data_IF_611264608450
#
_entry.id   IF_611264608450
#
_cell.length_a   1.000
_cell.length_b   1.000
_cell.length_c   1.000
_cell.angle_alpha   90.00
_cell.angle_beta   90.00
_cell.angle_gamma   90.00
#
_symmetry.space_group_name_H-M   'P 1'
#
loop_
_entity.id
_entity.type
_entity.pdbx_description
1 polymer ?
#
# COMPACT_ATOMS: atom_id res chain seq x y z
N UNK A 1 9.20 -64.49 25.87
CA UNK A 1 8.49 -64.65 25.20
C UNK A 1 7.11 -63.63 25.28
N UNK A 2 7.22 -62.72 24.00
CA UNK A 2 6.02 -61.85 23.65
C UNK A 2 5.00 -61.37 24.70
N UNK A 3 5.03 -60.54 25.31
CA UNK A 3 3.49 -59.27 25.70
C UNK A 3 1.72 -59.92 25.65
N UNK A 4 1.51 -59.64 26.57
CA UNK A 4 -0.01 -59.14 26.21
C UNK A 4 -0.27 -58.35 27.36
N UNK A 5 -0.41 -56.75 26.51
CA UNK A 5 -1.00 -55.93 27.07
C UNK A 5 -2.52 -55.91 26.65
N UNK A 6 -3.36 -56.26 27.55
CA UNK A 6 -4.87 -55.59 27.24
C UNK A 6 -4.79 -54.82 26.76
N UNK A 7 -6.14 -54.65 25.93
CA UNK A 7 -6.45 -53.55 25.03
C UNK A 7 -7.40 -52.37 26.00
N UNK A 8 -7.44 -51.17 26.16
CA UNK A 8 -8.53 -50.53 27.28
C UNK A 8 -9.30 -50.62 25.96
N UNK A 9 -10.91 -50.83 26.96
CA UNK A 9 -11.86 -50.92 26.19
C UNK A 9 -12.33 -49.27 25.53
N UNK A 10 -12.93 -48.85 24.73
CA UNK A 10 -13.15 -47.56 24.21
C UNK A 10 -14.49 -47.12 24.92
N UNK A 11 -14.01 -45.75 26.05
CA UNK A 11 -15.26 -45.27 26.43
C UNK A 11 -15.90 -44.58 25.56
N UNK A 12 -17.09 -44.53 25.20
CA UNK A 12 -17.90 -43.54 24.31
C UNK A 12 -17.90 -42.54 24.53
N UNK A 13 -17.87 -41.51 25.29
CA UNK A 13 -17.42 -40.47 25.61
C UNK A 13 -16.42 -39.33 24.79
N UNK A 14 -15.51 -39.68 23.83
CA UNK A 14 -14.63 -39.57 22.91
C UNK A 14 -15.08 -39.07 22.23
N UNK A 15 -16.43 -38.25 21.48
CA UNK A 15 -16.17 -37.73 20.47
C UNK A 15 -15.25 -36.59 20.39
N UNK A 16 -14.68 -36.72 19.36
CA UNK A 16 -13.53 -35.84 18.29
C UNK A 16 -14.58 -34.17 18.92
N UNK A 17 -13.74 -33.22 19.55
CA UNK A 17 -13.98 -31.76 19.39
C UNK A 17 -12.85 -31.51 18.07
N UNK A 18 -12.56 -32.06 17.33
CA UNK A 18 -11.52 -31.81 16.38
C UNK A 18 -12.90 -30.67 15.09
N UNK A 19 -12.49 -29.49 15.74
CA UNK A 19 -12.35 -28.65 14.22
C UNK A 19 -14.13 -28.12 14.23
N UNK A 20 -14.51 -27.54 14.73
CA UNK A 20 -15.47 -25.80 14.46
C UNK A 20 -14.39 -24.86 14.42
N UNK A 21 -13.30 -24.91 13.44
CA UNK A 21 -13.17 -24.01 12.67
C UNK A 21 -13.56 -22.91 11.86
N UNK A 22 -14.76 -22.42 13.11
CA UNK A 22 -15.64 -21.27 11.72
C UNK A 22 -14.97 -20.95 10.50
N UNK A 23 -14.64 -21.22 9.57
CA UNK A 23 -14.28 -20.97 7.98
C UNK A 23 -15.43 -19.28 8.21
N UNK A 24 -14.34 -18.42 8.54
CA UNK A 24 -15.07 -17.44 8.32
C UNK A 24 -15.29 -16.98 6.72
N UNK A 25 -16.42 -16.93 6.55
CA UNK A 25 -16.47 -16.18 5.45
C UNK A 25 -16.38 -14.96 4.95
N UNK A 26 -16.22 -14.98 3.56
CA UNK A 26 -15.18 -13.83 2.68
C UNK A 26 -16.28 -12.37 3.57
N UNK A 27 -17.03 -12.49 3.78
CA UNK A 27 -18.37 -11.81 4.04
C UNK A 27 -18.07 -11.26 5.32
N UNK A 28 -17.58 -12.05 6.09
CA UNK A 28 -16.98 -11.53 7.16
C UNK A 28 -15.68 -10.76 7.63
N UNK A 29 -14.52 -10.63 6.50
CA UNK A 29 -14.19 -9.90 6.78
C UNK A 29 -14.13 -8.42 6.79
N UNK A 30 -12.95 -7.73 7.46
CA UNK A 30 -13.04 -6.35 7.66
C UNK A 30 -12.89 -5.63 5.89
N UNK A 31 -13.30 -5.02 5.51
CA UNK A 31 -13.35 -4.00 4.16
C UNK A 31 -12.04 -3.88 3.75
N UNK A 32 -10.90 -3.42 4.84
CA UNK A 32 -9.84 -3.53 4.51
C UNK A 32 -9.03 -4.72 4.16
N UNK A 33 -9.47 -5.59 4.78
CA UNK A 33 -8.48 -7.12 4.25
C UNK A 33 -9.82 -7.51 3.10
N UNK A 34 -10.68 -7.23 2.97
CA UNK A 34 -11.63 -8.05 1.76
C UNK A 34 -10.75 -7.14 0.35
N UNK A 35 -10.49 -6.26 0.73
CA UNK A 35 -10.32 -5.12 -0.60
C UNK A 35 -8.81 -5.81 -0.97
N UNK A 36 -8.13 -5.92 -0.33
CA UNK A 36 -6.66 -6.64 -0.47
C UNK A 36 -6.48 -7.85 -1.18
N UNK A 37 -7.35 -8.71 -0.29
CA UNK A 37 -7.39 -10.36 -0.54
C UNK A 37 -7.81 -10.12 -2.15
N UNK A 38 -9.19 -9.63 -2.18
CA UNK A 38 -9.56 -9.67 -3.85
C UNK A 38 -8.76 -8.70 -4.72
N UNK A 39 -7.41 -8.02 -4.70
CA UNK A 39 -6.69 -7.12 -5.19
C UNK A 39 -5.44 -7.86 -5.40
N UNK A 40 -5.10 -9.71 -5.42
CA UNK A 40 -4.08 -10.21 -5.23
C UNK A 40 -3.72 -10.25 -6.46
N UNK A 41 -4.68 -10.01 -7.63
CA UNK A 41 -3.83 -9.90 -9.12
C UNK A 41 -3.60 -8.70 -9.33
N UNK A 42 -3.70 -7.82 -8.69
CA UNK A 42 -3.00 -6.82 -9.26
C UNK A 42 -1.73 -6.59 -8.40
N UNK A 43 -1.45 -6.94 -7.17
CA UNK A 43 0.02 -7.27 -6.39
C UNK A 43 0.51 -8.21 -6.89
N UNK A 44 -0.01 -9.13 -7.58
CA UNK A 44 1.49 -10.24 -8.67
C UNK A 44 1.63 -9.46 -9.73
N UNK A 45 1.07 -8.38 -10.55
CA UNK A 45 1.36 -7.49 -11.55
C UNK A 45 2.01 -6.77 -10.91
N UNK A 46 1.89 -5.95 -9.62
CA UNK A 46 2.83 -5.17 -9.23
C UNK A 46 4.58 -5.33 -9.16
N UNK A 47 4.51 -6.58 -8.62
CA UNK A 47 6.14 -7.44 -8.46
C UNK A 47 6.58 -7.82 -9.94
N UNK A 48 5.59 -7.93 -11.12
CA UNK A 48 6.50 -7.61 -12.49
C UNK A 48 6.16 -6.31 -12.82
N UNK A 49 6.48 -5.17 -12.59
CA UNK A 49 6.74 -4.04 -13.21
C UNK A 49 8.23 -3.59 -13.38
N UNK A 50 8.61 -2.81 -14.12
CA UNK A 50 9.51 -2.53 -14.43
C UNK A 50 10.43 -1.99 -12.80
N UNK A 51 9.66 -1.38 -12.24
CA UNK A 51 10.93 -0.59 -11.43
C UNK A 51 10.83 -1.88 -9.90
N UNK A 52 9.61 -2.41 -9.66
CA UNK A 52 10.13 -3.68 -8.81
C UNK A 52 10.67 -4.60 -9.19
N UNK A 53 10.50 -5.10 -10.45
CA UNK A 53 11.50 -6.24 -10.76
C UNK A 53 12.78 -6.14 -11.18
N UNK A 54 13.29 -4.86 -11.46
CA UNK A 54 14.21 -4.28 -11.74
C UNK A 54 15.27 -4.08 -10.51
N UNK A 55 14.54 -3.71 -9.18
CA UNK A 55 15.59 -3.27 -7.86
C UNK A 55 15.60 -4.73 -7.46
N UNK A 56 14.55 -5.90 -7.16
CA UNK A 56 14.91 -7.42 -7.39
C UNK A 56 16.20 -7.53 -8.09
N UNK A 57 16.21 -7.81 -9.21
CA UNK A 57 17.18 -8.33 -9.78
C UNK A 57 18.70 -7.42 -9.70
N UNK A 58 18.66 -6.29 -9.83
CA UNK A 58 19.70 -5.47 -9.39
C UNK A 58 19.78 -4.68 -10.89
N UNK A 59 18.97 -4.56 -11.38
CA UNK A 59 19.05 -4.03 -13.28
C UNK A 59 18.12 -3.71 -13.28
N UNK A 60 17.50 -2.94 -12.34
CA UNK A 60 16.99 -1.09 -13.20
C UNK A 60 17.66 -0.27 -13.60
N UNK A 61 17.37 0.32 -14.83
CA UNK A 61 17.91 1.57 -15.32
C UNK A 61 18.48 2.49 -14.33
N UNK A 62 19.74 2.80 -14.18
CA UNK A 62 19.76 4.01 -13.39
C UNK A 62 18.88 5.47 -13.14
N UNK A 63 18.99 5.54 -14.92
CA UNK A 63 18.52 6.82 -15.29
C UNK A 63 16.55 6.85 -14.79
N UNK A 64 16.27 5.23 -15.05
CA UNK A 64 14.83 5.29 -14.73
C UNK A 64 14.49 5.61 -12.98
N UNK A 65 15.34 5.04 -12.38
CA UNK A 65 15.73 4.75 -10.85
C UNK A 65 15.73 6.44 -10.41
N UNK A 66 16.14 7.14 -11.35
CA UNK A 66 16.65 9.11 -10.47
C UNK A 66 15.35 9.05 -11.01
N UNK A 67 14.58 9.23 -12.05
CA UNK A 67 13.46 10.05 -12.39
C UNK A 67 12.42 9.83 -12.06
N UNK A 68 11.87 7.94 -11.50
CA UNK A 68 11.44 7.71 -10.36
C UNK A 68 10.71 8.38 -9.15
N UNK A 69 11.88 8.45 -8.63
CA UNK A 69 12.45 8.57 -7.37
C UNK A 69 12.24 10.33 -6.87
N UNK A 70 12.53 10.97 -8.38
CA UNK A 70 12.43 12.24 -7.97
C UNK A 70 10.60 12.80 -8.41
N UNK A 71 10.10 11.71 -9.21
CA UNK A 71 8.50 11.71 -9.46
C UNK A 71 7.52 11.31 -7.84
N UNK A 72 8.09 10.74 -7.47
CA UNK A 72 7.85 9.72 -5.85
C UNK A 72 7.97 10.93 -4.88
N UNK A 73 8.57 11.67 -5.27
CA UNK A 73 8.83 12.76 -4.22
C UNK A 73 7.40 13.77 -4.12
N UNK A 74 7.07 14.10 -6.14
CA UNK A 74 6.76 14.68 -6.61
C UNK A 74 5.02 14.29 -5.89
N UNK A 75 4.55 13.29 -5.94
CA UNK A 75 3.53 12.82 -5.27
C UNK A 75 3.19 12.86 -4.31
N UNK A 76 4.14 12.73 -3.02
CA UNK A 76 4.04 12.66 -1.92
C UNK A 76 4.08 14.08 -1.65
N UNK A 77 4.54 15.23 -2.72
CA UNK A 77 4.13 16.65 -2.17
C UNK A 77 2.07 17.07 -2.41
N UNK A 78 1.90 16.26 -3.58
CA UNK A 78 0.53 16.73 -3.86
C UNK A 78 -0.14 16.12 -2.85
N UNK A 79 0.36 14.68 -2.92
CA UNK A 79 -0.95 13.89 -1.67
C UNK A 79 -0.73 14.62 -0.07
N UNK A 80 0.61 14.82 0.12
CA UNK A 80 0.38 15.86 1.29
C UNK A 80 -0.53 17.23 1.63
N UNK A 81 -0.29 18.16 0.29
CA UNK A 81 -1.07 19.07 0.16
C UNK A 81 -3.16 18.72 -0.10
N UNK A 82 -3.01 17.37 -0.52
CA UNK A 82 -4.61 16.96 -0.53
C UNK A 82 -5.00 16.99 0.91
N UNK A 83 -4.26 16.05 1.72
CA UNK A 83 -4.41 15.63 3.01
C UNK A 83 -4.30 16.91 3.86
N UNK A 84 -3.68 17.97 3.25
CA UNK A 84 -3.63 19.16 4.54
C UNK A 84 -4.65 19.96 4.09
N UNK A 85 -5.77 19.66 2.78
CA UNK A 85 -7.42 20.19 2.48
C UNK A 85 -8.27 19.63 3.72
N UNK A 86 -7.91 18.37 3.32
CA UNK A 86 -9.03 17.30 4.11
C UNK A 86 -9.00 17.59 5.51
N UNK A 87 -7.75 18.11 5.72
CA UNK A 87 -7.51 18.30 7.94
C UNK A 87 -7.97 20.10 7.56
N UNK A 88 -8.05 20.60 6.86
CA UNK A 88 -8.30 22.09 6.86
C UNK A 88 -9.64 22.23 6.75
N UNK A 89 -10.65 21.33 6.44
CA UNK A 89 -12.03 21.22 6.25
C UNK A 89 -12.77 21.15 7.33
N UNK A 90 -13.33 22.31 7.42
CA UNK A 90 -13.60 22.54 8.72
C UNK A 90 -15.84 22.02 9.13
N UNK A 91 -15.87 21.46 7.86
CA UNK A 91 -17.71 21.09 7.74
C UNK A 91 -17.08 19.64 7.02
N UNK A 92 -18.30 18.71 7.65
CA UNK A 92 -18.39 17.38 7.10
C UNK A 92 -17.02 15.97 7.13
N UNK A 93 -16.06 16.79 8.29
CA UNK A 93 -15.20 15.17 8.44
C UNK A 93 -15.26 14.97 9.42
N UNK A 94 -15.22 13.85 9.52
CA UNK A 94 -14.84 13.43 11.05
C UNK A 94 -13.36 13.44 11.60
N UNK A 95 -13.87 13.48 13.18
CA UNK A 95 -12.39 13.87 13.57
C UNK A 95 -10.90 12.78 13.55
N UNK A 96 -11.28 11.90 13.44
CA UNK A 96 -10.24 10.43 12.99
C UNK A 96 -9.68 11.18 11.74
N UNK A 97 -10.30 10.91 10.80
CA UNK A 97 -10.25 10.91 9.37
C UNK A 97 -9.24 12.69 9.40
N UNK A 98 -9.61 13.83 10.13
CA UNK A 98 -8.91 14.89 10.26
C UNK A 98 -7.49 14.58 10.69
N UNK A 99 -7.61 13.74 11.87
CA UNK A 99 -6.40 13.77 12.62
C UNK A 99 -5.50 12.93 11.95
N UNK A 100 -6.20 12.13 10.92
CA UNK A 100 -5.20 10.89 10.38
C UNK A 100 -4.71 12.07 8.63
N UNK A 101 -5.21 13.18 8.30
CA UNK A 101 -5.08 13.58 7.53
C UNK A 101 -4.06 14.93 7.88
N UNK A 102 -4.33 15.43 9.40
CA UNK A 102 -2.81 16.37 9.53
C UNK A 102 -1.95 15.47 9.62
N UNK A 103 -1.67 14.22 10.13
CA UNK A 103 -0.46 13.48 10.33
C UNK A 103 0.19 12.92 8.92
N UNK A 104 -0.75 12.65 7.57
CA UNK A 104 -0.06 12.43 6.53
C UNK A 104 0.31 13.45 6.24
N UNK A 105 -0.28 14.69 5.78
CA UNK A 105 0.22 15.98 5.57
C UNK A 105 1.58 16.52 6.17
N UNK A 106 1.66 16.03 7.50
CA UNK A 106 2.77 16.73 7.85
C UNK A 106 4.01 15.55 7.79
N UNK A 107 3.70 14.35 7.70
CA UNK A 107 4.78 13.07 7.10
C UNK A 107 5.59 13.50 5.93
N UNK A 108 4.27 13.67 4.61
CA UNK A 108 5.15 14.17 3.74
C UNK A 108 5.63 15.62 3.12
N UNK A 109 5.15 16.17 4.17
CA UNK A 109 5.47 17.78 3.86
C UNK A 109 7.21 17.97 3.44
N UNK A 110 7.80 18.89 2.50
CA UNK A 110 9.00 19.07 1.81
C UNK A 110 9.81 17.56 1.26
N UNK A 111 9.57 16.70 0.80
CA UNK A 111 9.49 15.61 0.03
C UNK A 111 10.32 15.63 -0.93
N UNK A 112 9.89 16.72 -1.57
CA UNK A 112 9.64 16.99 -2.90
C UNK A 112 11.43 17.84 -2.74
N UNK A 113 11.47 18.70 -2.03
CA UNK A 113 12.55 19.66 -1.48
C UNK A 113 13.94 19.18 -1.29
N UNK A 114 13.81 18.13 0.14
CA UNK A 114 14.70 16.77 0.45
C UNK A 114 15.18 16.35 -0.47
N UNK A 115 14.26 15.53 -1.73
CA UNK A 115 14.92 15.06 -3.01
C UNK A 115 15.17 15.42 -3.85
N UNK A 116 15.15 16.42 -4.04
CA UNK A 116 16.04 17.67 -4.92
C UNK A 116 17.35 18.39 -4.90
N UNK A 117 17.26 18.01 -3.35
CA UNK A 117 18.36 18.59 -2.46
C UNK A 117 19.16 17.79 -2.68
N UNK A 118 19.03 16.53 -2.40
CA UNK A 118 20.01 14.75 -2.37
C UNK A 118 20.75 14.92 -4.03
N UNK A 119 19.66 15.05 -5.07
CA UNK A 119 19.69 14.67 -6.31
C UNK A 119 20.81 15.95 -7.22
N UNK A 120 21.01 17.34 -6.32
CA UNK A 120 20.88 18.59 -7.27
C UNK A 120 20.32 18.83 -7.73
N UNK A 121 19.48 18.72 -8.05
CA UNK A 121 18.16 19.19 -9.23
C UNK A 121 17.05 20.86 -8.81
N UNK A 122 16.91 21.64 -9.53
CA UNK A 122 16.52 22.77 -9.20
C UNK A 122 15.01 22.24 -9.38
N UNK A 123 14.78 22.29 -10.24
CA UNK A 123 12.90 21.53 -10.50
C UNK A 123 12.94 20.53 -11.30
N UNK A 124 11.98 20.09 -11.36
CA UNK A 124 11.23 18.83 -12.32
C UNK A 124 9.81 18.94 -12.33
N UNK A 125 9.36 18.68 -13.52
CA UNK A 125 8.13 18.97 -13.93
C UNK A 125 7.56 17.67 -13.89
N UNK A 126 6.14 17.94 -12.69
CA UNK A 126 5.81 16.56 -12.78
C UNK A 126 4.81 15.53 -13.77
N UNK A 127 5.25 14.84 -14.11
CA UNK A 127 4.91 13.70 -14.73
C UNK A 127 3.63 13.24 -14.66
N UNK A 128 3.07 12.50 -16.09
CA UNK A 128 1.62 12.33 -16.40
C UNK A 128 1.39 10.81 -15.00
N UNK A 129 2.40 10.37 -15.03
CA UNK A 129 1.39 9.26 -13.76
C UNK A 129 1.55 9.90 -12.94
N UNK A 130 1.82 10.67 -12.40
CA UNK A 130 1.60 11.50 -11.25
C UNK A 130 0.53 12.68 -10.83
N UNK A 131 0.43 12.80 -12.23
CA UNK A 131 -1.03 13.75 -12.21
C UNK A 131 -2.25 12.95 -12.35
N UNK A 132 -2.23 12.15 -13.22
CA UNK A 132 -3.31 11.01 -13.01
C UNK A 132 -3.67 10.53 -11.87
N UNK A 133 -2.44 9.79 -11.12
CA UNK A 133 -3.05 9.19 -9.72
C UNK A 133 -3.45 10.14 -9.07
N UNK A 134 -2.63 11.45 -8.59
CA UNK A 134 -2.93 13.32 -7.61
C UNK A 134 -4.33 13.49 -7.94
N UNK A 135 -5.08 13.67 -9.37
CA UNK A 135 -5.82 14.16 -9.38
C UNK A 135 -7.56 12.76 -9.62
N UNK A 136 -6.98 12.05 -9.28
CA UNK A 136 -7.96 10.55 -9.34
C UNK A 136 -8.15 10.55 -7.75
N UNK A 137 -7.46 10.99 -6.76
CA UNK A 137 -7.05 11.24 -5.32
C UNK A 137 -7.84 12.36 -4.86
N UNK A 138 -7.88 13.73 -5.56
CA UNK A 138 -8.55 14.73 -5.60
C UNK A 138 -10.00 14.69 -5.79
N UNK A 139 -10.27 14.02 -7.08
CA UNK A 139 -11.47 14.17 -7.32
C UNK A 139 -12.13 13.30 -6.26
N UNK A 140 -11.61 11.66 -5.93
CA UNK A 140 -12.39 11.14 -4.63
C UNK A 140 -12.71 11.62 -3.15
N UNK A 141 -11.66 13.05 -3.13
CA UNK A 141 -11.81 13.61 -2.26
C UNK A 141 -12.85 14.68 -2.30
N UNK A 142 -12.86 15.49 -3.68
CA UNK A 142 -14.03 15.95 -3.87
C UNK A 142 -15.43 15.34 -3.64
N UNK A 143 -15.61 14.10 -4.18
CA UNK A 143 -16.96 13.18 -4.11
C UNK A 143 -17.31 13.19 -2.56
N UNK A 144 -16.38 12.50 -1.61
CA UNK A 144 -16.36 11.89 -0.07
C UNK A 144 -14.80 12.03 0.17
N UNK A 145 -14.87 13.28 1.53
CA UNK A 145 -13.41 13.53 2.01
C UNK A 145 -12.83 11.84 2.54
N UNK A 146 -13.29 11.38 3.28
CA UNK A 146 -13.06 9.48 3.73
C UNK A 146 -13.04 8.61 2.53
N UNK A 147 -13.30 8.26 1.16
CA UNK A 147 -12.72 8.05 0.03
C UNK A 147 -11.05 8.42 -0.15
N UNK A 148 -10.64 9.71 0.50
CA UNK A 148 -8.67 9.44 0.13
C UNK A 148 -8.33 8.29 1.27
N UNK A 149 -8.88 7.92 1.80
CA UNK A 149 -8.83 6.30 2.57
C UNK A 149 -8.50 5.83 2.07
N UNK A 150 -8.93 5.13 0.97
CA UNK A 150 -9.07 3.96 -0.19
C UNK A 150 -8.07 4.19 -0.78
N UNK A 151 -8.32 5.20 -1.46
CA UNK A 151 -7.89 5.95 -3.03
C UNK A 151 -6.13 6.29 -2.51
N UNK A 152 -5.32 6.22 -1.29
CA UNK A 152 -4.38 6.28 -0.61
C UNK A 152 -3.70 5.05 -0.34
N UNK A 153 -4.92 3.97 0.41
CA UNK A 153 -4.48 3.11 0.54
C UNK A 153 -3.76 1.97 -0.10
N UNK A 154 -3.41 1.46 -1.49
CA UNK A 154 -3.02 1.27 -2.36
C UNK A 154 -1.22 1.33 -2.45
N UNK A 155 -1.30 3.15 -2.18
CA UNK A 155 0.55 3.47 -1.40
C UNK A 155 1.00 2.66 -0.53
N UNK A 156 0.34 2.97 0.68
CA UNK A 156 1.10 2.90 1.88
C UNK A 156 0.98 0.83 1.99
N UNK A 157 0.05 0.45 1.35
CA UNK A 157 -0.14 -1.15 1.76
C UNK A 157 0.37 -1.64 0.87
N UNK A 158 0.87 -1.51 -0.22
CA UNK A 158 1.33 -1.96 -1.53
C UNK A 158 3.20 -1.77 -1.48
N UNK A 159 3.23 -0.77 -0.78
CA UNK A 159 4.90 -0.47 -0.57
C UNK A 159 4.88 -0.81 0.71
N UNK A 160 4.53 -1.12 1.88
CA UNK A 160 4.91 -2.00 2.81
C UNK A 160 5.05 -3.65 2.42
N UNK A 161 3.76 -4.13 1.67
CA UNK A 161 4.20 -5.60 1.10
C UNK A 161 5.69 -5.50 0.42
N UNK A 162 5.44 -4.64 -0.43
CA UNK A 162 6.75 -4.86 -1.57
C UNK A 162 7.84 -5.03 -0.91
N UNK A 163 8.34 -3.58 0.05
CA UNK A 163 9.49 -3.79 0.75
C UNK A 163 9.71 -4.52 1.33
N UNK A 164 9.27 -5.38 2.34
CA UNK A 164 9.08 -6.25 2.83
C UNK A 164 9.29 -7.49 2.79
N UNK A 165 8.75 -7.84 1.33
CA UNK A 165 9.45 -9.16 0.35
C UNK A 165 10.39 -9.03 -0.22
N UNK A 166 11.06 -7.86 -0.36
CA UNK A 166 12.49 -7.09 -1.44
C UNK A 166 13.44 -7.19 -0.42
N UNK A 167 13.61 -6.45 1.10
CA UNK A 167 14.17 -6.73 1.92
C UNK A 167 14.05 -8.40 2.32
N UNK A 168 13.28 -9.10 2.48
CA UNK A 168 14.18 -10.51 2.57
C UNK A 168 14.79 -11.04 1.56
N UNK A 169 14.47 -10.51 0.11
CA UNK A 169 14.90 -11.71 -0.77
C UNK A 169 16.06 -10.74 -1.71
N UNK A 170 16.30 -9.60 -1.86
CA UNK A 170 17.61 -8.70 -2.53
C UNK A 170 18.79 -8.94 -1.59
N UNK A 171 19.47 -9.46 -2.28
CA UNK A 171 20.95 -9.53 -1.82
C UNK A 171 21.79 -8.40 -1.22
N UNK A 172 23.06 -8.67 -0.47
CA UNK A 172 22.98 -7.37 0.36
C UNK A 172 24.58 -6.53 -0.64
N UNK A 173 24.78 -7.08 -1.79
CA UNK A 173 25.56 -6.88 -3.16
C UNK A 173 24.39 -6.47 -4.26
N UNK A 174 23.43 -6.09 -4.44
CA UNK A 174 22.82 -5.97 -4.95
C UNK A 174 22.63 -3.98 -4.94
N UNK A 175 22.95 -3.48 -6.06
CA UNK A 175 23.08 -2.03 -6.03
C UNK A 175 21.75 -1.24 -5.46
N UNK A 176 20.67 -1.78 -5.25
CA UNK A 176 19.57 -1.53 -5.43
C UNK A 176 19.44 -1.61 -3.55
N UNK A 177 20.10 -2.10 -2.53
CA UNK A 177 20.43 -2.54 -1.55
C UNK A 177 19.70 -1.44 -1.29
N UNK A 178 20.68 -0.36 -0.66
CA UNK A 178 20.45 1.20 0.13
C UNK A 178 18.93 1.52 -0.14
N UNK A 179 18.64 1.19 -1.43
CA UNK A 179 16.92 1.77 -0.96
C UNK A 179 15.90 0.93 -0.64
N UNK A 180 15.98 -0.28 -0.38
CA UNK A 180 15.02 -1.34 -0.13
C UNK A 180 15.32 -1.19 1.49
N UNK A 181 16.52 -1.20 2.12
CA UNK A 181 16.66 -1.16 3.34
C UNK A 181 15.95 0.33 3.88
N UNK A 182 16.38 1.47 3.14
CA UNK A 182 15.56 2.64 3.55
C UNK A 182 14.04 2.79 3.36
N UNK A 183 13.58 2.37 2.75
CA UNK A 183 11.83 1.93 2.22
C UNK A 183 11.35 1.35 3.48
N UNK A 184 12.24 0.51 4.00
CA UNK A 184 11.23 -0.84 4.71
C UNK A 184 10.26 0.21 5.94
N UNK A 185 9.41 0.09 6.00
CA UNK A 185 8.42 0.85 6.41
C UNK A 185 7.68 -0.44 7.48
N UNK A 186 7.13 0.18 9.02
CA UNK A 186 6.74 -1.02 10.03
C UNK A 186 5.50 -1.62 9.90
N UNK A 187 4.62 -0.46 8.94
CA UNK A 187 3.47 -0.88 8.23
C UNK A 187 2.02 -0.17 9.42
N UNK A 188 2.99 0.84 10.05
CA UNK A 188 1.90 1.13 11.01
C UNK A 188 1.31 2.13 10.58
N UNK A 189 1.40 3.11 9.56
CA UNK A 189 0.75 3.55 8.65
C UNK A 189 -0.64 2.94 8.15
N UNK A 190 -0.48 1.98 7.21
CA UNK A 190 -1.11 1.06 6.42
C UNK A 190 -1.73 0.18 7.51
N UNK A 191 -1.85 -0.12 8.66
CA UNK A 191 -2.78 -0.31 9.54
C UNK A 191 -3.82 0.24 10.42
N UNK A 192 -3.03 2.06 10.36
CA UNK A 192 -3.96 2.83 10.94
C UNK A 192 -4.87 3.28 10.09
N UNK A 193 -4.58 3.55 8.71
CA UNK A 193 -5.75 3.58 7.87
C UNK A 193 -6.45 2.25 7.17
N UNK A 194 -5.93 1.34 7.12
CA UNK A 194 -7.17 0.03 7.27
C UNK A 194 -7.92 0.01 8.46
N UNK A 195 -7.80 0.38 9.78
CA UNK A 195 -8.42 0.79 10.90
C UNK A 195 -10.12 1.79 10.50
N UNK A 196 -9.20 2.85 10.12
CA UNK A 196 -10.33 4.20 9.39
C UNK A 196 -10.80 3.14 8.05
N UNK A 197 -10.69 2.67 7.28
CA UNK A 197 -11.58 1.87 6.31
C UNK A 197 -12.13 0.99 6.79
N UNK A 198 -11.85 0.33 7.67
CA UNK A 198 -13.22 -0.88 8.31
C UNK A 198 -14.44 0.30 8.89
N UNK A 199 -13.92 1.11 9.64
CA UNK A 199 -14.95 2.02 10.73
C UNK A 199 -15.82 3.11 9.84
N UNK A 200 -15.53 3.58 8.69
CA UNK A 200 -16.01 4.20 7.21
C UNK A 200 -16.75 3.73 6.16
N UNK A 201 -16.16 2.16 5.93
CA UNK A 201 -16.51 1.84 4.54
C UNK A 201 -17.13 0.70 4.80
N UNK A 202 -17.67 0.17 5.99
CA UNK A 202 -18.30 -1.13 6.52
C UNK A 202 -19.49 -2.03 5.74
N UNK A 203 -20.05 -1.15 5.48
CA UNK A 203 -21.49 -1.73 4.58
C UNK A 203 -21.02 -1.51 2.78
N UNK A 204 -20.09 -0.74 2.37
CA UNK A 204 -20.25 -0.51 1.37
C UNK A 204 -18.59 -1.23 0.57
N UNK A 205 -18.31 -2.39 0.73
CA UNK A 205 -17.55 -3.31 -0.13
C UNK A 205 -17.07 -3.21 -1.58
N UNK A 206 -18.32 -3.23 -2.32
CA UNK A 206 -17.80 -3.56 -3.72
C UNK A 206 -17.63 -1.89 -4.24
N UNK A 207 -17.71 -0.83 -3.60
CA UNK A 207 -18.10 0.47 -4.32
C UNK A 207 -16.27 0.92 -3.32
N UNK A 208 -15.64 0.66 -2.59
CA UNK A 208 -14.70 0.34 -1.33
C UNK A 208 -13.13 -0.49 -2.76
N UNK A 209 -13.57 -1.92 -2.96
CA UNK A 209 -12.84 -2.83 -4.20
C UNK A 209 -12.61 -1.83 -4.83
N UNK A 210 -13.58 -1.71 -5.79
CA UNK A 210 -13.56 -0.74 -7.29
C UNK A 210 -12.56 0.01 -7.18
N UNK A 211 -12.58 1.10 -5.86
CA UNK A 211 -11.55 1.84 -5.91
C UNK A 211 -9.81 1.67 -5.98
N UNK A 212 -10.86 0.69 -4.61
CA UNK A 212 -8.89 0.51 -4.19
C UNK A 212 -8.17 -0.13 -5.42
N UNK A 213 -9.04 -1.29 -6.58
CA UNK A 213 -8.24 -1.91 -7.51
C UNK A 213 -7.81 -0.31 -8.41
N UNK A 214 -8.63 0.78 -8.74
CA UNK A 214 -8.20 1.31 -9.16
C UNK A 214 -7.11 2.22 -9.01
N UNK A 215 -6.59 2.54 -7.51
CA UNK A 215 -5.65 2.94 -7.14
C UNK A 215 -4.47 2.42 -6.97
N UNK A 216 -4.44 0.83 -7.02
CA UNK A 216 -3.32 -0.14 -7.67
C UNK A 216 -2.94 -0.32 -8.83
N UNK A 217 -4.11 0.06 -9.93
CA UNK A 217 -3.50 -0.22 -10.82
C UNK A 217 -2.88 1.19 -11.61
N UNK A 218 -3.03 2.19 -10.46
CA UNK A 218 -2.30 3.29 -10.43
C UNK A 218 -1.05 3.51 -10.46
N UNK A 219 -0.62 2.88 -9.25
CA UNK A 219 0.85 2.43 -8.48
C UNK A 219 1.35 1.61 -10.01
N UNK A 220 0.91 0.57 -9.97
CA UNK A 220 1.37 -0.59 -11.30
C UNK A 220 1.43 0.69 -12.83
N UNK A 221 0.84 1.19 -12.86
CA UNK A 221 1.45 2.21 -14.16
C UNK A 221 2.62 3.28 -13.35
N UNK A 222 2.92 3.80 -12.44
CA UNK A 222 3.66 4.33 -11.77
C UNK A 222 4.36 3.55 -11.97
N UNK A 223 4.73 2.22 -11.32
CA UNK A 223 6.21 1.46 -11.37
C UNK A 223 6.97 1.24 -12.61
N UNK A 224 5.68 1.17 -13.41
CA UNK A 224 6.06 0.79 -15.34
C UNK A 224 6.65 1.69 -16.20
N UNK A 225 6.49 3.44 -15.64
CA UNK A 225 6.15 4.20 -16.57
C UNK A 225 6.90 5.65 -15.70
N UNK A 226 6.89 5.71 -14.25
CA UNK A 226 7.04 6.83 -13.72
C UNK A 226 8.46 7.13 -13.84
N UNK A 227 9.65 6.66 -14.54
CA UNK A 227 10.83 6.49 -14.69
C UNK A 227 11.11 7.25 -16.13
N UNK A 228 10.01 6.86 -16.80
CA UNK A 228 10.53 7.27 -18.42
C UNK A 228 11.18 8.36 -18.52
N UNK A 229 12.59 8.40 -19.53
CA UNK A 229 12.69 9.70 -20.11
C UNK A 229 12.43 9.60 -21.53
N UNK A 230 11.31 10.41 -21.88
CA UNK A 230 11.10 11.35 -22.98
C UNK A 230 12.18 11.15 -23.83
N UNK A 231 12.73 10.36 -24.64
CA UNK A 231 13.46 10.81 -26.16
C UNK A 231 12.81 12.05 -26.93
#
# INVERSE_FOLDING_TARGET
MISQRQKPQCCPLFRSRASEYQRFSEEDLPVSDYIWKRSEDLLQKARQTIFISGIRNGKLDPNFYAVYTLQDALYCRIVSHLWAQVAADRFDVDADIRSFAEKVSSKYKGADVSMCKAWQVNDIAVGEYVLRYTGFIEKKIKEYAPNALIATYACVKLWHTLTSELLKTVPKDNPYRVWVDAMHSSGTTAREQAALIDKHFGFNREAALSMFRNAMQHEIDFFNYGGEIKK
#
